data_IF_449342789431
#
_entry.id   IF_449342789431
#
_cell.length_a   1.000
_cell.length_b   1.000
_cell.length_c   1.000
_cell.angle_alpha   90.00
_cell.angle_beta   90.00
_cell.angle_gamma   90.00
#
_symmetry.space_group_name_H-M   'P 1'
#
loop_
_entity.id
_entity.type
_entity.pdbx_description
1 polymer ?
#
# COMPACT_ATOMS: atom_id res chain seq x y z
N UNK A 1 -18.84 -21.63 28.02
CA UNK A 1 -17.96 -21.16 27.36
C UNK A 1 -16.21 -21.46 27.03
N UNK A 2 -15.85 -21.12 26.39
CA UNK A 2 -14.49 -21.83 25.92
C UNK A 2 -13.62 -20.38 26.01
N UNK A 3 -12.45 -20.57 26.58
CA UNK A 3 -11.24 -19.77 26.51
C UNK A 3 -10.05 -19.88 26.35
N UNK A 4 -9.80 -18.75 25.68
CA UNK A 4 -8.25 -18.64 25.36
C UNK A 4 -7.31 -17.61 25.80
N UNK A 5 -5.87 -17.85 25.79
CA UNK A 5 -4.62 -16.67 26.24
C UNK A 5 -5.24 -15.55 25.75
N UNK A 6 -5.26 -15.51 24.45
CA UNK A 6 -5.46 -14.46 23.16
C UNK A 6 -6.45 -14.88 21.92
N UNK A 7 -6.97 -14.22 21.54
CA UNK A 7 -8.29 -14.22 20.43
C UNK A 7 -7.77 -13.02 19.31
N UNK A 8 -7.57 -13.31 18.03
CA UNK A 8 -6.86 -12.09 16.86
C UNK A 8 -8.08 -12.50 15.84
N UNK A 9 -8.73 -11.30 15.48
CA UNK A 9 -9.64 -11.27 14.72
C UNK A 9 -9.08 -10.83 13.28
N UNK A 10 -9.09 -11.60 12.14
CA UNK A 10 -8.63 -11.61 11.14
C UNK A 10 -7.39 -12.50 10.74
N UNK A 11 -7.56 -13.43 10.09
CA UNK A 11 -6.63 -14.35 8.97
C UNK A 11 -5.99 -13.69 7.92
N UNK A 12 -5.63 -12.63 7.98
CA UNK A 12 -4.52 -12.28 6.93
C UNK A 12 -3.10 -12.07 7.34
N UNK A 13 -2.57 -11.77 6.72
CA UNK A 13 -0.25 -11.41 7.12
C UNK A 13 -0.75 -11.20 8.50
N UNK A 14 -1.10 -9.99 8.82
CA UNK A 14 -0.67 -9.74 10.56
C UNK A 14 -1.18 -10.83 11.93
N UNK A 15 -2.54 -11.14 11.47
CA UNK A 15 -2.81 -11.63 12.17
C UNK A 15 -2.53 -13.17 12.11
N UNK A 16 -2.25 -13.83 11.24
CA UNK A 16 -1.70 -15.28 11.07
C UNK A 16 -0.41 -15.20 11.49
N UNK A 17 0.33 -14.40 11.35
CA UNK A 17 1.79 -13.99 11.71
C UNK A 17 1.94 -14.19 13.34
N UNK A 18 1.19 -13.20 13.82
CA UNK A 18 0.58 -12.84 15.41
C UNK A 18 0.58 -13.97 16.14
N UNK A 19 -0.26 -14.84 15.46
CA UNK A 19 -0.86 -15.68 15.91
C UNK A 19 -0.08 -17.19 16.16
N UNK A 20 0.89 -16.75 14.77
CA UNK A 20 1.65 -18.44 15.08
C UNK A 20 2.57 -18.09 15.89
N UNK A 21 3.68 -17.06 16.16
CA UNK A 21 4.65 -16.29 17.07
C UNK A 21 3.72 -16.59 18.63
N UNK A 22 2.63 -16.00 18.87
CA UNK A 22 1.94 -16.72 20.47
C UNK A 22 1.82 -18.02 20.57
N UNK A 23 1.24 -18.67 19.97
CA UNK A 23 0.96 -20.11 19.78
C UNK A 23 2.67 -21.45 19.88
N UNK A 24 3.57 -21.05 19.10
CA UNK A 24 4.70 -21.22 19.39
C UNK A 24 5.32 -21.29 20.89
N UNK A 25 5.31 -20.10 21.44
CA UNK A 25 5.57 -19.22 22.71
C UNK A 25 4.42 -20.17 23.73
N UNK A 26 3.53 -20.97 23.50
CA UNK A 26 2.92 -21.84 24.11
C UNK A 26 1.81 -21.08 24.53
N UNK A 27 1.09 -20.18 24.08
CA UNK A 27 -0.13 -19.52 24.42
C UNK A 27 -1.46 -20.50 23.52
N UNK A 28 -2.62 -20.63 24.09
CA UNK A 28 -3.64 -20.63 23.63
C UNK A 28 -4.29 -19.58 23.07
N UNK A 29 -3.88 -19.54 21.83
CA UNK A 29 -4.62 -18.71 20.69
C UNK A 29 -5.82 -19.24 19.92
N UNK A 30 -6.62 -18.43 19.74
CA UNK A 30 -8.01 -18.71 18.54
C UNK A 30 -7.31 -17.50 17.74
N UNK A 31 -7.25 -17.62 16.46
CA UNK A 31 -7.73 -17.30 15.54
C UNK A 31 -9.11 -17.25 14.25
N UNK A 32 -9.27 -16.29 14.58
CA UNK A 32 -10.86 -15.77 13.64
C UNK A 32 -11.22 -15.13 12.66
N UNK A 33 -11.54 -15.52 11.21
CA UNK A 33 -11.70 -15.10 9.97
C UNK A 33 -13.18 -15.18 9.38
N UNK A 34 -14.22 -13.93 8.97
CA UNK A 34 -15.00 -14.18 8.16
C UNK A 34 -15.11 -14.77 7.15
N UNK A 35 -13.74 -15.46 6.65
CA UNK A 35 -13.67 -15.31 5.09
C UNK A 35 -13.78 -17.49 4.84
N UNK A 36 -13.44 -17.92 3.85
CA UNK A 36 -13.64 -19.11 3.50
C UNK A 36 -11.82 -19.54 3.87
N UNK A 37 -11.11 -18.69 3.15
CA UNK A 37 -9.39 -18.55 3.13
C UNK A 37 -9.07 -17.82 4.02
N UNK A 38 -7.84 -18.58 4.75
CA UNK A 38 -6.80 -17.08 5.12
C UNK A 38 -6.05 -16.40 4.03
N UNK A 39 -5.28 -15.38 4.57
CA UNK A 39 -4.68 -15.10 3.43
C UNK A 39 -4.96 -14.22 2.48
N UNK A 40 -6.58 -13.87 2.03
CA UNK A 40 -6.88 -13.11 0.91
C UNK A 40 -6.18 -12.11 0.06
N UNK A 41 -5.87 -10.93 1.03
CA UNK A 41 -5.20 -10.23 0.34
C UNK A 41 -3.66 -10.51 -0.23
N UNK A 42 -2.91 -11.66 0.61
CA UNK A 42 -2.17 -12.17 0.04
C UNK A 42 -1.22 -12.77 -0.85
N UNK A 43 -2.68 -13.53 -1.24
CA UNK A 43 -2.86 -14.37 -2.65
C UNK A 43 -3.22 -13.50 -3.84
N UNK A 44 -3.46 -12.37 -3.58
CA UNK A 44 -4.06 -11.22 -4.95
C UNK A 44 -2.94 -9.98 -5.03
N UNK A 45 -1.94 -10.20 -4.06
CA UNK A 45 -1.14 -9.05 -4.03
C UNK A 45 0.28 -9.59 -4.91
N UNK A 46 0.85 -8.69 -5.43
CA UNK A 46 2.19 -8.38 -5.83
C UNK A 46 1.53 -9.43 -7.56
N UNK A 47 0.55 -9.08 -7.92
CA UNK A 47 -0.01 -10.30 -9.50
C UNK A 47 -0.08 -11.80 -9.08
N UNK A 48 -0.17 -11.99 -7.85
CA UNK A 48 0.01 -13.04 -7.43
C UNK A 48 1.17 -14.04 -6.92
N UNK A 49 2.04 -13.20 -6.78
CA UNK A 49 3.38 -13.35 -6.72
C UNK A 49 3.45 -13.36 -5.50
N UNK A 50 3.18 -12.00 -4.25
CA UNK A 50 3.23 -11.81 -3.10
C UNK A 50 4.62 -10.56 -3.08
N UNK A 51 4.08 -9.95 -3.27
CA UNK A 51 5.29 -8.94 -2.64
C UNK A 51 6.07 -8.29 -0.99
N UNK A 52 6.89 -9.29 -0.74
CA UNK A 52 5.77 -9.89 0.61
C UNK A 52 6.91 -8.75 1.67
N UNK A 53 7.91 -7.87 1.03
CA UNK A 53 8.91 -7.39 2.01
C UNK A 53 10.05 -6.21 0.81
N UNK A 54 10.27 -5.44 1.21
CA UNK A 54 11.65 -4.71 0.97
C UNK A 54 12.92 -4.27 1.28
N UNK A 55 13.65 -4.63 0.73
CA UNK A 55 14.98 -3.96 1.20
C UNK A 55 15.16 -2.90 1.93
N UNK A 56 14.32 -2.22 0.75
CA UNK A 56 14.95 -0.32 1.73
C UNK A 56 13.92 0.07 2.85
N UNK A 57 13.41 -1.51 3.86
CA UNK A 57 12.59 -0.58 4.66
C UNK A 57 13.10 -0.18 5.78
N UNK A 58 12.48 1.45 5.71
CA UNK A 58 12.91 2.65 6.62
C UNK A 58 11.32 2.97 7.25
N UNK A 59 11.57 3.91 8.70
CA UNK A 59 10.45 5.23 9.24
C UNK A 59 10.28 5.84 8.39
N UNK A 60 10.61 6.65 7.35
CA UNK A 60 10.39 7.39 6.06
C UNK A 60 9.75 6.98 5.20
N UNK A 61 9.13 5.73 4.95
CA UNK A 61 8.28 5.19 4.07
C UNK A 61 7.46 4.78 4.22
N UNK A 62 6.65 5.40 5.63
CA UNK A 62 5.80 5.25 6.29
C UNK A 62 4.84 6.55 6.60
N UNK A 63 3.39 6.26 6.17
CA UNK A 63 2.50 8.00 6.65
C UNK A 63 1.98 7.24 7.81
N UNK A 64 2.12 8.34 8.86
CA UNK A 64 1.07 8.33 9.95
C UNK A 64 1.29 9.94 10.49
N UNK A 65 -0.35 10.08 11.35
CA UNK A 65 0.06 11.39 12.41
C UNK A 65 0.78 11.41 13.11
N UNK A 66 1.52 9.95 13.48
CA UNK A 66 3.01 10.12 14.67
C UNK A 66 3.42 9.32 13.44
N UNK A 67 4.79 10.35 13.11
CA UNK A 67 5.71 9.52 11.91
C UNK A 67 6.94 8.74 12.98
N UNK A 68 6.60 8.57 14.32
CA UNK A 68 7.63 7.92 15.18
C UNK A 68 7.26 6.81 15.60
N UNK A 69 5.98 6.00 15.84
CA UNK A 69 5.16 5.01 16.06
C UNK A 69 5.88 4.04 15.62
N UNK A 70 5.72 3.87 14.09
CA UNK A 70 6.61 2.30 13.52
C UNK A 70 8.11 2.32 13.51
N UNK A 71 9.21 3.36 14.44
CA UNK A 71 10.13 2.86 14.25
C UNK A 71 10.74 1.80 15.24
N UNK A 72 10.21 1.75 16.84
CA UNK A 72 10.14 0.47 17.70
C UNK A 72 9.94 -0.94 16.65
N UNK A 73 8.57 -1.02 16.30
CA UNK A 73 8.29 -2.11 15.78
C UNK A 73 9.39 -2.38 14.43
N UNK A 74 9.59 -1.49 13.53
CA UNK A 74 10.17 -2.12 12.77
C UNK A 74 12.18 -2.12 12.79
N UNK A 75 12.06 -1.78 13.63
CA UNK A 75 13.79 -2.15 14.14
C UNK A 75 14.08 -3.27 15.15
N UNK A 76 12.63 -3.76 15.70
CA UNK A 76 13.13 -5.09 16.94
C UNK A 76 12.85 -6.25 15.56
N UNK A 77 11.65 -6.24 14.53
CA UNK A 77 11.84 -6.87 13.62
C UNK A 77 11.70 -6.12 12.20
N UNK A 78 13.02 -7.04 11.66
CA UNK A 78 13.30 -6.24 10.20
C UNK A 78 12.66 -7.23 9.34
N UNK A 79 12.85 -6.37 8.19
CA UNK A 79 12.95 -7.13 6.40
C UNK A 79 13.74 -8.30 6.64
N UNK A 80 14.87 -8.44 6.81
CA UNK A 80 15.64 -9.29 7.33
C UNK A 80 15.29 -10.59 7.99
N UNK A 81 14.72 -10.14 8.81
CA UNK A 81 14.21 -11.32 10.07
C UNK A 81 13.02 -11.88 9.45
N UNK A 82 11.98 -11.30 8.55
CA UNK A 82 11.02 -12.33 7.93
C UNK A 82 11.52 -12.70 6.48
N UNK A 83 12.67 -11.95 5.54
CA UNK A 83 13.53 -12.79 4.56
C UNK A 83 14.11 -14.04 5.27
N UNK A 84 14.83 -14.59 6.11
CA UNK A 84 14.86 -15.62 7.39
C UNK A 84 14.06 -16.65 7.57
N UNK A 85 12.69 -15.99 7.26
CA UNK A 85 11.45 -17.15 7.85
C UNK A 85 11.36 -17.68 6.31
N UNK A 86 11.29 -17.00 5.18
CA UNK A 86 10.63 -16.93 3.68
C UNK A 86 12.17 -18.31 3.34
N UNK A 87 13.68 -18.00 3.52
CA UNK A 87 14.63 -19.13 3.18
C UNK A 87 13.86 -20.10 4.25
N UNK A 88 14.05 -20.39 5.80
CA UNK A 88 13.77 -21.30 6.22
C UNK A 88 12.94 -22.26 6.11
N UNK A 89 11.67 -22.18 5.22
CA UNK A 89 10.48 -22.47 4.55
C UNK A 89 11.14 -22.79 2.72
N UNK A 90 12.36 -22.72 2.58
CA UNK A 90 12.39 -23.01 1.14
C UNK A 90 11.66 -22.40 -0.07
N UNK A 91 11.35 -20.96 0.41
CA UNK A 91 10.41 -20.62 -0.98
C UNK A 91 11.30 -19.35 -1.27
N UNK A 92 11.65 -19.86 -2.82
CA UNK A 92 12.63 -18.84 -4.02
C UNK A 92 12.06 -18.02 -4.21
N UNK A 93 12.66 -16.78 -4.16
CA UNK A 93 12.47 -15.57 -4.21
C UNK A 93 13.38 -14.72 -5.03
N UNK A 94 12.93 -13.49 -5.85
CA UNK A 94 13.70 -12.12 -6.58
C UNK A 94 13.34 -10.92 -5.70
N UNK A 95 14.66 -10.15 -6.13
CA UNK A 95 14.33 -8.64 -6.42
C UNK A 95 13.80 -8.21 -7.54
N UNK A 96 12.70 -7.29 -7.65
CA UNK A 96 12.01 -7.33 -9.17
C UNK A 96 13.05 -5.73 -9.78
N UNK A 97 12.82 -4.57 -8.83
CA UNK A 97 13.32 -3.07 -8.79
C UNK A 97 12.81 -2.81 -7.56
N UNK A 98 13.68 -1.63 -7.07
CA UNK A 98 13.66 -0.90 -6.02
C UNK A 98 13.27 -1.42 -4.72
N UNK A 99 14.08 -2.40 -4.54
CA UNK A 99 14.38 -3.19 -3.50
C UNK A 99 13.23 -4.05 -2.94
N UNK A 100 12.01 -4.61 -4.51
CA UNK A 100 10.83 -5.07 -3.99
C UNK A 100 10.65 -6.92 -4.07
N UNK A 101 10.56 -7.34 -3.07
CA UNK A 101 10.88 -9.08 -3.10
C UNK A 101 9.68 -9.55 -3.23
N UNK A 102 9.52 -10.45 -4.46
CA UNK A 102 8.76 -11.19 -4.74
C UNK A 102 9.19 -12.82 -4.71
N UNK A 103 7.89 -14.08 -4.63
CA UNK A 103 8.14 -15.05 -4.51
C UNK A 103 8.12 -15.05 -6.16
N UNK A 104 9.17 -16.68 -6.43
CA UNK A 104 9.08 -16.99 -8.01
C UNK A 104 8.07 -17.43 -8.57
N UNK A 105 7.93 -18.23 -7.90
CA UNK A 105 6.08 -19.22 -7.99
C UNK A 105 5.17 -18.30 -7.74
N UNK A 106 4.58 -18.81 -6.53
CA UNK A 106 3.33 -18.00 -5.98
C UNK A 106 3.38 -17.16 -4.57
N UNK A 107 2.22 -16.44 -4.49
CA UNK A 107 2.28 -15.63 -3.09
C UNK A 107 1.32 -17.14 -2.36
N UNK A 108 1.15 -18.52 -2.84
CA UNK A 108 0.00 -19.18 -1.88
C UNK A 108 1.22 -19.92 -1.04
N UNK A 109 2.43 -19.29 -1.04
CA UNK A 109 3.90 -20.46 -0.87
C UNK A 109 4.03 -19.30 0.32
N UNK A 110 3.87 -18.10 0.83
CA UNK A 110 3.39 -17.26 1.78
C UNK A 110 2.19 -17.83 2.58
N UNK A 111 1.37 -17.89 2.40
CA UNK A 111 -0.05 -18.56 2.78
C UNK A 111 0.46 -19.25 3.52
N UNK A 112 0.65 -20.77 2.80
CA UNK A 112 1.17 -22.13 3.21
C UNK A 112 2.14 -22.47 4.57
N UNK A 113 3.48 -21.12 4.56
CA UNK A 113 4.57 -21.05 5.78
C UNK A 113 3.56 -20.47 6.62
N UNK A 114 2.94 -18.97 6.50
CA UNK A 114 1.48 -18.87 7.71
C UNK A 114 0.75 -19.99 8.23
N UNK A 115 0.51 -20.43 7.36
CA UNK A 115 -0.65 -22.04 7.98
C UNK A 115 0.17 -22.89 8.71
N UNK A 116 1.33 -23.16 8.22
CA UNK A 116 2.61 -24.38 8.83
C UNK A 116 2.75 -23.83 10.10
N UNK A 117 3.21 -22.53 10.41
CA UNK A 117 3.63 -21.87 11.57
C UNK A 117 2.41 -21.59 12.78
N UNK A 118 1.81 -21.45 12.30
CA UNK A 118 0.27 -21.46 13.08
C UNK A 118 -0.14 -22.96 13.39
N UNK A 119 0.23 -23.80 12.61
CA UNK A 119 -0.10 -25.38 12.65
C UNK A 119 1.14 -25.85 14.01
N UNK A 120 2.05 -25.48 14.10
CA UNK A 120 3.58 -25.61 14.68
C UNK A 120 3.06 -24.80 15.94
N UNK A 121 2.57 -23.88 16.11
CA UNK A 121 2.14 -23.29 17.61
C UNK A 121 0.96 -23.57 18.03
N UNK A 122 0.34 -25.25 17.45
CA UNK A 122 -1.27 -25.53 17.92
C UNK A 122 -1.98 -24.34 18.08
N UNK A 123 -2.19 -23.43 16.82
CA UNK A 123 -3.34 -22.19 16.83
C UNK A 123 -4.67 -23.16 16.55
N UNK A 124 -5.76 -22.93 17.12
CA UNK A 124 -6.99 -23.17 16.67
C UNK A 124 -7.34 -21.78 15.47
N UNK A 125 -7.96 -22.20 14.97
CA UNK A 125 -8.47 -21.58 13.27
C UNK A 125 -9.63 -21.77 13.24
N UNK A 126 -10.93 -20.47 13.26
CA UNK A 126 -12.05 -20.77 12.78
C UNK A 126 -11.97 -19.70 11.96
N UNK A 127 -12.40 -20.20 10.47
CA UNK A 127 -13.03 -19.61 9.31
C UNK A 127 -14.31 -19.69 9.18
N UNK A 128 -14.91 -18.93 8.24
CA UNK A 128 -16.37 -18.78 7.83
C UNK A 128 -17.10 -18.24 9.49
N UNK A 129 -16.56 -17.42 9.91
CA UNK A 129 -17.03 -17.12 11.49
C UNK A 129 -17.14 -15.80 12.00
N UNK A 130 -18.08 -14.91 11.89
CA UNK A 130 -18.43 -13.94 11.81
C UNK A 130 -18.67 -13.46 13.20
N UNK A 131 -17.86 -12.30 14.29
CA UNK A 131 -17.87 -11.56 15.47
C UNK A 131 -19.26 -10.79 15.17
N UNK A 132 -19.82 -11.24 16.49
CA UNK A 132 -21.18 -9.95 16.38
C UNK A 132 -20.95 -9.60 17.49
N UNK A 133 -20.50 -9.62 18.69
CA UNK A 133 -20.21 -8.38 19.57
C UNK A 133 -18.78 -8.83 20.40
N UNK A 134 -18.61 -8.06 21.00
CA UNK A 134 -17.24 -8.10 21.90
C UNK A 134 -17.39 -7.01 23.51
N UNK A 135 -17.70 -7.92 23.77
CA UNK A 135 -17.48 -6.89 25.32
C UNK A 135 -16.18 -7.60 26.16
N UNK A 136 -16.38 -6.86 27.21
CA UNK A 136 -15.49 -6.61 28.37
C UNK A 136 -15.43 -6.24 29.28
N UNK A 137 -15.05 -7.38 30.48
CA UNK A 137 -15.05 -7.20 31.87
C UNK A 137 -13.78 -7.43 32.58
N UNK A 138 -14.35 -7.38 33.52
CA UNK A 138 -12.83 -7.66 34.55
C UNK A 138 -11.94 -8.57 34.30
N UNK A 139 -12.90 -10.00 33.87
CA UNK A 139 -12.33 -11.48 33.67
C UNK A 139 -11.62 -10.98 32.13
N UNK A 140 -11.40 -10.32 31.36
CA UNK A 140 -11.07 -9.97 29.92
C UNK A 140 -12.19 -9.71 28.80
N UNK A 141 -12.52 -10.29 27.73
CA UNK A 141 -12.96 -9.97 26.57
C UNK A 141 -14.01 -11.06 26.22
N UNK A 142 -14.91 -11.22 25.98
CA UNK A 142 -15.85 -11.78 25.44
C UNK A 142 -16.49 -11.88 24.27
N UNK A 143 -16.53 -12.82 23.37
CA UNK A 143 -17.04 -12.74 22.14
C UNK A 143 -18.11 -13.86 21.49
N UNK A 144 -19.01 -13.16 20.95
CA UNK A 144 -20.23 -13.23 20.27
C UNK A 144 -20.01 -13.78 18.94
N UNK A 145 -20.10 -15.35 18.90
CA UNK A 145 -20.00 -15.85 17.27
C UNK A 145 -21.24 -16.38 16.72
N UNK A 146 -21.31 -16.65 15.45
CA UNK A 146 -22.62 -17.62 15.06
C UNK A 146 -22.82 -18.62 16.12
N UNK A 147 -23.76 -18.63 17.12
CA UNK A 147 -23.80 -20.23 17.59
C UNK A 147 -23.04 -20.28 18.98
N UNK A 148 -21.86 -19.57 18.93
CA UNK A 148 -20.87 -19.82 20.32
C UNK A 148 -20.43 -18.62 20.76
N UNK A 149 -20.21 -18.55 22.02
CA UNK A 149 -19.12 -17.81 22.64
C UNK A 149 -17.85 -17.76 23.32
N UNK A 150 -16.97 -17.02 22.81
CA UNK A 150 -15.72 -17.61 23.59
C UNK A 150 -15.28 -16.45 24.48
N UNK A 151 -14.16 -16.62 24.85
CA UNK A 151 -13.39 -15.74 26.08
C UNK A 151 -12.05 -15.46 25.87
N UNK A 152 -11.41 -14.37 26.17
CA UNK A 152 -10.05 -14.67 26.47
C UNK A 152 -9.68 -13.25 27.03
N UNK A 153 -8.30 -13.45 27.58
CA UNK A 153 -7.56 -12.35 28.42
C UNK A 153 -7.14 -11.06 27.49
N UNK A 154 -6.84 -11.30 26.14
CA UNK A 154 -6.05 -10.73 25.46
C UNK A 154 -7.10 -10.63 23.96
N UNK A 155 -6.95 -9.48 23.89
CA UNK A 155 -7.96 -9.11 22.38
C UNK A 155 -7.38 -8.54 21.22
N UNK A 156 -6.97 -8.83 20.11
CA UNK A 156 -6.10 -8.42 18.87
C UNK A 156 -7.09 -8.59 17.87
N UNK A 157 -6.95 -7.46 17.35
CA UNK A 157 -7.93 -6.59 16.37
C UNK A 157 -6.78 -6.79 14.68
N UNK A 158 -6.68 -7.50 14.10
CA UNK A 158 -6.08 -7.40 12.87
C UNK A 158 -6.58 -7.97 11.34
N UNK A 159 -7.42 -6.74 11.62
CA UNK A 159 -8.79 -6.82 10.52
C UNK A 159 -9.03 -5.70 9.30
N UNK A 160 -7.57 -5.52 9.19
CA UNK A 160 -6.94 -4.75 7.71
C UNK A 160 -7.98 -3.49 7.51
N UNK A 161 -7.65 -3.14 6.42
CA UNK A 161 -8.14 -1.32 6.15
C UNK A 161 -9.80 -2.07 5.31
N UNK A 162 -10.17 -0.62 4.46
CA UNK A 162 -11.30 -0.86 3.78
C UNK A 162 -11.27 -1.25 2.20
N UNK A 163 -9.74 -1.59 1.91
CA UNK A 163 -9.27 -1.83 0.60
C UNK A 163 -9.61 -2.88 0.11
N UNK A 164 -9.88 -2.82 -1.54
CA UNK A 164 -10.45 -4.59 -1.95
C UNK A 164 -11.60 -4.74 -1.34
N UNK A 165 -12.76 -4.32 -1.09
CA UNK A 165 -14.06 -4.61 -0.66
C UNK A 165 -14.40 -6.05 -1.09
N UNK A 166 -14.40 -6.29 -2.28
CA UNK A 166 -14.52 -7.78 -2.97
C UNK A 166 -13.74 -9.12 -2.01
N UNK A 167 -12.81 -8.42 -1.74
CA UNK A 167 -11.85 -9.16 -0.33
C UNK A 167 -12.35 -9.62 0.94
N UNK A 168 -13.30 -9.26 1.46
CA UNK A 168 -14.02 -8.70 2.77
C UNK A 168 -13.48 -8.06 3.62
N UNK A 169 -12.72 -6.75 2.85
CA UNK A 169 -12.68 -5.45 3.97
C UNK A 169 -13.80 -5.21 4.69
N UNK A 170 -13.70 -4.42 5.55
CA UNK A 170 -15.18 -4.27 6.68
C UNK A 170 -14.21 -3.26 7.58
N UNK A 171 -15.56 -2.49 8.28
CA UNK A 171 -15.03 -1.53 8.82
C UNK A 171 -15.24 -1.58 10.56
N UNK A 172 -14.77 -3.05 10.62
CA UNK A 172 -15.15 -3.99 12.14
C UNK A 172 -14.12 -3.25 12.92
N UNK A 173 -13.22 -3.63 12.83
CA UNK A 173 -11.70 -3.23 13.59
C UNK A 173 -12.11 -1.60 13.95
N UNK A 174 -12.15 -0.70 13.22
CA UNK A 174 -12.91 0.57 13.18
C UNK A 174 -14.10 0.89 14.43
N UNK A 175 -14.71 0.07 14.05
CA UNK A 175 -15.54 0.10 14.69
C UNK A 175 -15.54 -0.04 16.71
N UNK A 176 -14.50 -1.50 16.78
CA UNK A 176 -14.39 -2.00 17.95
C UNK A 176 -13.24 -0.90 18.63
N UNK A 177 -12.33 -0.08 17.60
CA UNK A 177 -12.07 1.25 18.23
C UNK A 177 -12.39 2.04 18.69
N UNK A 178 -13.73 2.12 18.44
CA UNK A 178 -14.64 3.55 18.45
C UNK A 178 -14.85 2.85 19.67
N UNK A 179 -15.86 1.80 19.82
CA UNK A 179 -16.58 0.76 20.73
C UNK A 179 -15.93 1.50 22.23
N UNK A 180 -14.78 1.17 22.19
CA UNK A 180 -13.47 1.06 23.63
C UNK A 180 -13.33 2.31 23.28
N UNK A 181 -13.75 3.47 23.19
CA UNK A 181 -13.48 5.11 23.18
C UNK A 181 -11.95 5.19 22.43
N UNK A 182 -11.65 4.85 21.84
CA UNK A 182 -10.59 5.17 20.83
C UNK A 182 -10.78 6.00 20.09
N UNK A 183 -9.79 6.54 19.43
CA UNK A 183 -10.16 8.05 17.90
C UNK A 183 -9.55 6.98 16.83
N UNK A 184 -10.35 7.25 16.33
CA UNK A 184 -9.96 6.47 15.07
C UNK A 184 -10.32 7.59 13.69
N UNK A 185 -8.87 8.12 12.98
CA UNK A 185 -8.83 9.02 11.82
C UNK A 185 -9.67 8.85 10.80
N UNK A 186 -9.91 10.19 10.00
CA UNK A 186 -10.62 9.54 8.92
C UNK A 186 -10.13 8.62 7.82
N UNK A 187 -10.73 7.95 7.34
CA UNK A 187 -10.07 6.85 6.07
C UNK A 187 -10.49 7.73 4.96
N UNK A 188 -9.59 7.19 4.32
CA UNK A 188 -9.69 7.31 2.41
C UNK A 188 -8.13 6.17 1.77
N UNK A 189 -8.93 6.15 0.69
CA UNK A 189 -8.08 5.32 -0.61
C UNK A 189 -6.66 5.48 -0.25
N UNK A 190 -5.34 4.89 -0.83
CA UNK A 190 -4.20 4.92 -0.74
C UNK A 190 -3.54 4.48 -1.44
N UNK A 191 -2.69 4.32 -2.26
CA UNK A 191 -1.88 3.39 -3.52
C UNK A 191 -2.72 3.20 -4.45
N UNK A 192 -3.71 4.21 -4.77
CA UNK A 192 -4.57 4.36 -5.56
C UNK A 192 -4.63 5.03 -7.02
N UNK A 193 -5.20 4.72 -8.23
CA UNK A 193 -4.92 5.89 -9.18
C UNK A 193 -6.30 6.57 -9.43
N UNK A 194 -5.44 7.51 -10.23
CA UNK A 194 -6.34 8.80 -10.01
C UNK A 194 -7.22 9.10 -11.31
N UNK A 195 -8.91 9.82 -11.57
CA UNK A 195 -9.54 10.08 -12.22
C UNK A 195 -9.48 11.38 -12.57
N UNK A 196 -9.55 11.65 -13.73
CA UNK A 196 -9.63 12.81 -14.27
C UNK A 196 -11.22 13.74 -14.95
N UNK A 197 -10.89 15.00 -14.82
CA UNK A 197 -12.00 15.46 -15.43
C UNK A 197 -12.48 14.83 -16.66
N UNK A 198 -13.74 15.44 -17.05
CA UNK A 198 -14.46 15.20 -18.13
C UNK A 198 -13.57 15.23 -19.45
N UNK A 199 -13.32 17.02 -19.55
CA UNK A 199 -12.67 17.07 -20.73
C UNK A 199 -11.04 16.48 -20.71
N UNK A 200 -10.38 16.87 -20.24
CA UNK A 200 -8.88 16.19 -19.81
C UNK A 200 -9.38 14.45 -20.04
N UNK A 201 -9.85 13.75 -19.53
CA UNK A 201 -10.12 12.55 -19.82
C UNK A 201 -10.44 12.19 -21.32
N UNK A 202 -11.12 12.89 -21.90
CA UNK A 202 -11.79 12.53 -22.99
C UNK A 202 -10.39 12.67 -24.26
N UNK A 203 -9.42 13.74 -24.10
CA UNK A 203 -8.27 13.75 -24.68
C UNK A 203 -7.50 12.66 -24.14
N UNK A 204 -7.35 12.41 -23.41
CA UNK A 204 -6.17 11.27 -23.11
C UNK A 204 -6.59 9.83 -22.60
N UNK A 205 -7.72 9.27 -23.16
CA UNK A 205 -7.92 8.10 -22.65
C UNK A 205 -7.91 7.26 -24.36
N UNK A 206 -7.50 7.90 -24.84
CA UNK A 206 -6.81 7.12 -26.24
C UNK A 206 -5.48 6.58 -26.16
N UNK A 207 -4.63 6.90 -25.20
CA UNK A 207 -3.24 6.42 -24.45
C UNK A 207 -3.29 4.88 -23.71
N UNK A 208 -4.76 4.99 -23.10
CA UNK A 208 -4.60 3.89 -22.82
C UNK A 208 -3.90 2.74 -22.70
N UNK A 209 -3.14 1.94 -21.65
CA UNK A 209 -2.07 1.43 -21.59
C UNK A 209 -0.44 1.80 -21.94
N UNK A 210 -0.60 2.97 -22.04
CA UNK A 210 1.02 3.50 -22.55
C UNK A 210 1.27 3.88 -21.34
N UNK A 211 3.03 3.66 -21.08
CA UNK A 211 3.71 3.50 -19.63
C UNK A 211 4.39 4.98 -20.15
N UNK A 212 4.84 5.71 -19.32
CA UNK A 212 6.25 6.26 -19.10
C UNK A 212 6.79 6.62 -18.04
N UNK A 213 8.16 6.59 -18.21
CA UNK A 213 9.12 6.82 -16.44
C UNK A 213 8.84 8.14 -16.70
N UNK A 214 8.86 8.46 -15.21
CA UNK A 214 8.01 10.27 -14.91
C UNK A 214 8.18 10.26 -13.79
N UNK A 215 8.70 11.27 -13.06
CA UNK A 215 8.59 12.08 -11.84
C UNK A 215 7.84 12.96 -11.32
N UNK A 216 7.39 12.78 -10.34
CA UNK A 216 5.52 13.16 -10.10
C UNK A 216 5.67 13.89 -9.06
N UNK A 217 5.27 15.13 -8.89
CA UNK A 217 5.87 15.92 -7.19
C UNK A 217 4.17 16.78 -6.76
N UNK A 218 4.13 16.25 -5.42
CA UNK A 218 3.14 16.31 -5.02
C UNK A 218 3.08 18.20 -4.38
N UNK A 219 1.93 18.76 -4.14
CA UNK A 219 2.16 20.41 -3.22
C UNK A 219 2.84 20.13 -1.99
N UNK A 220 3.09 19.23 -1.43
CA UNK A 220 3.67 19.21 0.08
C UNK A 220 4.86 19.07 -0.37
N UNK A 221 5.79 18.61 -1.85
CA UNK A 221 6.99 18.24 -2.21
C UNK A 221 7.89 17.34 -2.29
N UNK A 222 6.34 16.38 -1.58
CA UNK A 222 6.96 14.91 -2.05
C UNK A 222 7.14 14.29 -3.08
N UNK A 223 7.95 13.71 -3.93
CA UNK A 223 8.39 13.47 -5.03
C UNK A 223 8.77 11.57 -5.10
N UNK A 224 8.22 11.26 -6.10
CA UNK A 224 8.17 9.55 -6.74
C UNK A 224 8.66 9.72 -8.26
N UNK A 225 10.03 9.01 -8.53
CA UNK A 225 10.27 8.68 -9.57
C UNK A 225 9.86 7.36 -10.09
N UNK A 226 9.09 6.75 -10.74
CA UNK A 226 8.49 5.56 -11.34
C UNK A 226 7.74 5.91 -12.51
N UNK A 227 7.28 4.62 -13.22
CA UNK A 227 6.50 4.48 -14.44
C UNK A 227 5.14 5.37 -14.13
N UNK A 228 4.78 6.43 -14.97
CA UNK A 228 3.28 6.51 -14.87
C UNK A 228 2.61 5.77 -16.22
N UNK A 229 1.01 5.11 -15.54
CA UNK A 229 0.41 4.64 -16.71
C UNK A 229 -1.13 5.31 -17.11
N UNK A 230 -1.02 5.60 -18.31
CA UNK A 230 -2.58 6.34 -18.96
C UNK A 230 -3.25 5.23 -18.66
N UNK A 231 -4.68 5.74 -18.49
CA UNK A 231 -5.98 4.24 -18.25
C UNK A 231 -6.97 5.17 -18.51
N UNK A 232 -8.12 3.90 -19.16
CA UNK A 232 -9.60 4.85 -19.60
C UNK A 232 -9.99 5.72 -18.82
N UNK A 233 -9.42 5.62 -17.26
CA UNK A 233 -10.30 6.43 -16.27
C UNK A 233 -9.20 7.39 -15.69
N UNK A 234 -8.22 7.49 -15.89
CA UNK A 234 -7.22 8.36 -16.12
C UNK A 234 -6.22 7.84 -15.81
N UNK A 235 -5.21 8.30 -14.69
CA UNK A 235 -3.87 8.06 -14.42
C UNK A 235 -3.65 6.84 -13.28
N UNK A 236 -2.59 5.83 -13.42
CA UNK A 236 -2.04 5.40 -12.91
C UNK A 236 -0.42 4.69 -12.91
N UNK A 237 -0.21 3.42 -12.78
CA UNK A 237 0.90 3.08 -12.28
C UNK A 237 1.93 3.46 -11.05
N UNK A 238 3.11 3.00 -10.96
CA UNK A 238 3.30 3.46 -9.73
C UNK A 238 3.77 4.15 -8.81
N UNK A 239 4.26 5.79 -9.89
CA UNK A 239 4.22 6.92 -9.50
C UNK A 239 2.84 7.52 -9.30
N UNK A 240 2.26 7.44 -9.53
CA UNK A 240 0.95 7.90 -9.22
C UNK A 240 -0.06 7.16 -8.26
N UNK A 241 0.18 6.07 -7.98
CA UNK A 241 -0.05 4.93 -6.96
C UNK A 241 0.61 5.64 -5.70
N UNK A 242 1.94 5.89 -5.24
CA UNK A 242 2.43 6.35 -4.42
C UNK A 242 2.30 7.68 -4.57
N UNK A 243 2.20 8.82 -5.36
CA UNK A 243 1.31 10.07 -4.82
C UNK A 243 0.00 10.33 -4.63
N UNK A 244 -0.77 9.33 -4.75
CA UNK A 244 -2.04 9.84 -4.82
C UNK A 244 -2.31 9.29 -2.88
N UNK A 245 -1.49 8.50 -1.78
CA UNK A 245 -1.19 8.91 -0.46
C UNK A 245 -0.82 9.84 -0.02
N UNK A 246 -0.33 10.62 -0.72
CA UNK A 246 0.58 12.29 -0.38
C UNK A 246 -0.68 13.55 -0.94
N UNK A 247 -1.11 13.04 -2.40
CA UNK A 247 -2.12 14.20 -2.83
C UNK A 247 -3.61 14.26 -1.68
N UNK A 248 -3.75 15.71 -1.67
CA UNK A 248 -5.32 15.86 -1.25
C UNK A 248 -6.41 16.53 -2.32
N UNK A 249 -7.33 16.35 -1.82
CA UNK A 249 -8.35 16.64 -2.61
C UNK A 249 -8.54 17.76 -3.14
N UNK A 250 -8.54 18.81 -4.37
CA UNK A 250 -8.63 19.61 -5.29
C UNK A 250 -7.31 20.38 -5.41
N UNK A 251 -5.65 19.54 -5.05
CA UNK A 251 -4.71 19.80 -5.13
C UNK A 251 -4.21 19.13 -6.43
N UNK A 252 -2.95 19.91 -6.97
CA UNK A 252 -2.43 19.38 -8.29
C UNK A 252 -1.29 18.84 -8.14
N UNK A 253 -0.89 18.29 -8.81
CA UNK A 253 0.71 17.42 -8.97
C UNK A 253 1.18 17.89 -9.98
N UNK A 254 2.56 17.89 -10.50
CA UNK A 254 3.39 18.13 -11.27
C UNK A 254 4.08 17.21 -11.85
N UNK A 255 3.98 16.71 -12.95
CA UNK A 255 4.49 15.27 -13.73
C UNK A 255 5.22 15.53 -14.86
N UNK A 256 6.86 15.59 -14.32
CA UNK A 256 7.98 15.47 -15.42
C UNK A 256 7.96 14.16 -16.25
N UNK A 257 7.40 13.80 -17.85
CA UNK A 257 7.59 12.75 -18.49
C UNK A 257 9.09 12.54 -19.16
N UNK A 258 9.67 13.53 -18.89
CA UNK A 258 11.59 13.25 -19.47
C UNK A 258 12.68 13.65 -18.18
N UNK A 259 12.19 12.51 -17.16
CA UNK A 259 12.76 12.86 -15.95
C UNK A 259 14.44 12.38 -16.49
N UNK A 260 15.00 12.14 -17.36
CA UNK A 260 16.39 11.51 -17.56
C UNK A 260 16.78 12.39 -18.70
N UNK A 261 16.27 13.56 -19.13
CA UNK A 261 16.99 14.17 -20.50
C UNK A 261 16.74 15.94 -20.04
N UNK A 262 17.68 16.35 -20.44
CA UNK A 262 17.66 18.15 -20.22
C UNK A 262 17.43 18.33 -21.76
N UNK A 263 15.94 18.30 -21.90
CA UNK A 263 15.17 18.78 -23.01
C UNK A 263 15.62 19.85 -23.77
N UNK A 264 16.05 20.59 -23.17
CA UNK A 264 16.65 22.55 -23.69
C UNK A 264 17.92 22.27 -24.95
N UNK A 265 18.60 21.34 -23.84
CA UNK A 265 19.74 20.82 -24.28
C UNK A 265 20.14 20.02 -25.28
N UNK A 266 19.09 19.12 -25.24
CA UNK A 266 18.83 17.81 -26.52
C UNK A 266 18.02 18.56 -27.91
N UNK A 267 17.14 19.61 -27.74
CA UNK A 267 16.56 20.08 -28.59
C UNK A 267 17.76 20.82 -29.78
N UNK A 268 18.48 21.82 -28.72
CA UNK A 268 19.41 22.54 -29.45
C UNK A 268 20.74 21.69 -30.00
N UNK A 269 21.01 20.85 -29.74
CA UNK A 269 21.77 19.33 -30.22
C UNK A 269 21.46 19.22 -31.49
N UNK A 270 19.70 18.73 -31.24
CA UNK A 270 19.45 17.88 -32.17
C UNK A 270 18.85 19.18 -33.24
N UNK A 271 18.69 20.11 -33.07
CA UNK A 271 18.55 21.55 -34.23
C UNK A 271 20.14 22.08 -35.07
N UNK A 272 20.69 21.74 -34.25
CA UNK A 272 21.81 21.89 -34.88
C UNK A 272 22.64 20.33 -36.28
N UNK A 273 21.99 19.46 -35.57
CA UNK A 273 22.74 18.21 -36.09
C UNK A 273 21.80 18.14 -37.50
N UNK A 274 20.47 18.15 -37.58
CA UNK A 274 19.29 17.57 -37.82
C UNK A 274 17.86 18.67 -37.72
N UNK A 275 18.39 19.94 -38.63
CA UNK A 275 17.60 20.84 -38.45
C UNK A 275 16.42 21.09 -39.67
N UNK A 276 16.02 20.27 -40.55
CA UNK A 276 14.82 19.55 -40.95
C UNK A 276 14.10 18.30 -40.85
N UNK A 277 14.90 17.79 -38.98
CA UNK A 277 14.14 16.96 -38.84
C UNK A 277 12.44 17.54 -38.18
N UNK A 278 11.52 16.42 -38.30
CA UNK A 278 10.31 17.06 -37.67
C UNK A 278 10.50 17.10 -35.70
N UNK A 279 9.72 18.26 -34.91
CA UNK A 279 9.93 18.03 -33.88
C UNK A 279 9.33 16.41 -33.11
N UNK A 280 8.19 15.89 -33.85
CA UNK A 280 7.55 14.86 -33.45
C UNK A 280 8.58 13.69 -33.46
N UNK A 281 9.17 13.34 -34.40
CA UNK A 281 10.12 12.59 -34.55
C UNK A 281 11.58 12.55 -33.73
N UNK A 282 11.64 13.67 -33.27
CA UNK A 282 12.91 13.52 -32.01
C UNK A 282 12.41 13.52 -30.95
N UNK A 283 11.12 13.94 -30.36
CA UNK A 283 10.75 13.75 -29.05
C UNK A 283 10.28 11.83 -29.38
N UNK A 284 9.97 11.52 -29.88
CA UNK A 284 9.90 10.13 -30.40
C UNK A 284 10.82 9.48 -30.01
N UNK A 285 12.05 9.81 -29.99
CA UNK A 285 13.27 9.11 -29.14
C UNK A 285 13.34 8.96 -27.72
N UNK A 286 12.75 9.93 -26.54
CA UNK A 286 12.46 9.72 -25.68
C UNK A 286 10.92 9.45 -24.80
N UNK A 287 10.20 10.23 -25.53
CA UNK A 287 9.08 9.57 -25.84
C UNK A 287 7.96 8.11 -26.12
N UNK A 288 7.08 7.68 -25.45
CA UNK A 288 5.74 6.68 -26.90
C UNK A 288 5.74 7.48 -27.80
N UNK A 289 5.33 6.79 -28.73
CA UNK A 289 5.18 7.52 -30.22
C UNK A 289 3.89 7.99 -30.09
N UNK A 290 2.76 6.98 -29.40
CA UNK A 290 1.37 6.96 -29.30
C UNK A 290 1.24 8.72 -28.50
N UNK A 291 1.89 8.90 -27.25
CA UNK A 291 2.08 10.14 -26.93
C UNK A 291 2.33 10.94 -27.25
N UNK A 292 3.17 11.20 -28.17
CA UNK A 292 4.11 12.54 -29.13
C UNK A 292 3.02 12.51 -29.99
N UNK A 293 2.66 11.64 -30.41
CA UNK A 293 1.39 11.76 -32.07
C UNK A 293 0.12 12.39 -31.02
N UNK A 294 -0.64 12.32 -29.91
CA UNK A 294 -1.42 12.72 -29.49
C UNK A 294 -1.63 13.62 -28.36
N UNK A 295 -0.37 14.40 -28.35
CA UNK A 295 -0.29 15.61 -27.72
C UNK A 295 -0.31 16.56 -28.77
N UNK A 296 0.69 16.57 -30.06
CA UNK A 296 0.89 17.08 -31.32
C UNK A 296 -0.95 17.32 -31.82
N UNK A 297 -1.70 15.93 -32.04
CA UNK A 297 -3.15 16.61 -32.37
C UNK A 297 -3.51 17.42 -31.41
N UNK A 298 -3.76 17.53 -30.38
CA UNK A 298 -3.98 18.03 -28.97
C UNK A 298 -3.76 19.64 -28.94
N UNK A 299 -2.07 19.83 -29.99
CA UNK A 299 -1.86 21.30 -30.71
C UNK A 299 -0.70 21.79 -29.15
N UNK A 300 -0.58 20.48 -28.51
CA UNK A 300 0.53 20.74 -27.36
C UNK A 300 1.91 20.61 -27.72
N UNK A 301 2.24 19.80 -29.08
CA UNK A 301 3.08 19.62 -29.57
C UNK A 301 3.13 20.27 -31.21
N UNK A 302 4.24 21.67 -31.70
CA UNK A 302 3.69 21.82 -32.42
C UNK A 302 4.09 20.93 -33.64
N UNK A 303 3.09 21.19 -35.10
CA UNK A 303 4.16 20.24 -36.28
C UNK A 303 4.31 21.17 -37.01
N UNK A 304 5.79 20.92 -36.46
CA UNK A 304 6.72 21.66 -37.47
C UNK A 304 8.49 21.14 -37.18
N UNK A 305 9.39 21.32 -38.09
CA UNK A 305 10.74 20.94 -38.05
C UNK A 305 11.50 21.78 -36.49
N UNK A 306 12.59 21.25 -36.53
CA UNK A 306 13.40 21.88 -35.77
C UNK A 306 13.74 23.16 -35.97
N UNK A 307 14.65 23.46 -37.44
CA UNK A 307 14.87 24.77 -37.59
C UNK A 307 13.78 25.83 -37.62
N UNK A 308 12.38 25.41 -37.61
CA UNK A 308 11.38 26.34 -37.81
C UNK A 308 10.79 26.58 -35.98
N UNK A 309 11.13 25.67 -35.21
CA UNK A 309 10.48 26.13 -33.72
C UNK A 309 11.03 26.85 -32.85
N UNK A 310 11.09 28.22 -32.93
CA UNK A 310 11.04 29.16 -32.19
C UNK A 310 11.07 29.21 -30.70
N UNK A 311 11.86 30.03 -30.21
CA UNK A 311 12.10 29.96 -28.22
C UNK A 311 10.98 30.13 -27.81
N UNK A 312 9.68 30.56 -28.17
CA UNK A 312 9.21 30.83 -27.12
C UNK A 312 8.06 29.66 -27.29
N UNK A 313 7.85 29.00 -28.48
CA UNK A 313 7.31 27.88 -28.59
C UNK A 313 8.14 26.36 -27.48
N UNK A 314 9.44 26.64 -27.82
CA UNK A 314 10.30 25.71 -27.46
C UNK A 314 10.24 25.48 -25.95
N UNK A 315 10.42 26.88 -24.97
CA UNK A 315 10.20 26.98 -23.67
C UNK A 315 8.42 26.40 -23.27
N UNK A 316 7.72 27.01 -23.81
CA UNK A 316 6.44 26.24 -23.78
C UNK A 316 6.05 24.46 -23.97
N UNK A 317 7.13 24.14 -25.17
CA UNK A 317 6.94 22.49 -24.66
C UNK A 317 7.68 22.47 -23.54
N UNK A 318 8.85 22.96 -23.61
CA UNK A 318 9.93 22.26 -22.22
C UNK A 318 8.96 22.39 -21.14
N UNK A 319 8.22 23.22 -19.99
CA UNK A 319 7.48 23.60 -19.49
C UNK A 319 6.17 22.02 -19.49
N UNK A 320 5.49 22.13 -20.78
CA UNK A 320 4.41 20.90 -20.75
C UNK A 320 4.77 19.74 -20.95
N UNK A 321 5.75 19.32 -21.08
CA UNK A 321 6.84 17.97 -20.61
C UNK A 321 7.43 17.55 -19.82
N UNK A 322 7.78 18.53 -19.07
CA UNK A 322 8.76 18.22 -18.03
C UNK A 322 7.96 18.93 -16.45
N UNK A 323 6.78 19.74 -16.40
CA UNK A 323 6.36 20.46 -15.96
C UNK A 323 4.43 20.21 -15.92
N UNK A 324 4.18 19.47 -16.42
CA UNK A 324 2.96 19.57 -16.91
C UNK A 324 1.94 18.93 -15.38
N UNK A 325 1.06 19.87 -15.14
CA UNK A 325 0.44 20.32 -14.08
C UNK A 325 -0.81 19.77 -14.05
N UNK A 326 -0.94 18.60 -13.64
CA UNK A 326 -2.82 17.86 -13.46
C UNK A 326 -3.23 18.28 -12.15
N UNK A 327 -4.55 18.55 -11.89
CA UNK A 327 -5.70 18.73 -11.16
C UNK A 327 -6.35 16.98 -11.06
N UNK A 328 -5.95 15.99 -10.74
CA UNK A 328 -7.29 15.18 -10.43
C UNK A 328 -8.28 15.10 -9.82
N UNK A 329 -9.37 14.81 -10.89
CA UNK A 329 -10.76 14.94 -10.17
C UNK A 329 -11.07 14.18 -8.81
N UNK A 330 -10.61 12.96 -8.52
CA UNK A 330 -10.10 12.43 -7.17
C UNK A 330 -9.88 10.86 -7.72
N UNK A 331 -9.78 9.97 -7.09
CA UNK A 331 -9.45 8.57 -6.99
C UNK A 331 -10.69 7.64 -7.29
N UNK A 332 -10.01 6.51 -7.50
CA UNK A 332 -10.87 5.59 -7.86
C UNK A 332 -11.81 4.53 -7.01
N UNK A 333 -10.90 5.17 -5.57
CA UNK A 333 -11.55 5.11 -4.49
C UNK A 333 -11.02 3.39 -3.84
N UNK A 334 -11.46 2.73 -2.79
CA UNK A 334 -11.05 1.70 -2.30
C UNK A 334 -11.36 0.34 -2.92
N UNK A 335 -12.08 0.38 -3.82
CA UNK A 335 -12.42 -0.70 -5.35
C UNK A 335 -10.84 -1.27 -5.55
N UNK A 336 -10.35 -0.16 -5.81
CA UNK A 336 -8.80 -0.67 -6.52
C UNK A 336 -7.84 0.35 -6.01
N UNK A 337 -8.19 0.59 -4.77
CA UNK A 337 -7.11 0.90 -3.68
C UNK A 337 -6.64 -0.14 -3.32
N UNK A 338 -4.76 -0.39 -2.98
CA UNK A 338 -4.08 -1.40 -2.44
C UNK A 338 -3.88 -1.03 -0.88
N UNK A 339 -4.07 0.34 -0.59
CA UNK A 339 -3.84 0.46 1.19
C UNK A 339 -5.13 1.13 1.46
N UNK A 340 -5.44 1.51 2.89
CA UNK A 340 -6.33 2.43 3.37
C UNK A 340 -5.63 3.70 4.57
N UNK A 341 -5.83 4.72 4.26
CA UNK A 341 -4.57 5.71 5.21
C UNK A 341 -5.77 6.12 5.85
N UNK A 342 -5.35 6.66 6.92
CA UNK A 342 -5.84 6.85 8.27
C UNK A 342 -6.00 5.58 9.19
N UNK A 343 -7.16 5.37 10.13
CA UNK A 343 -7.68 4.33 10.68
C UNK A 343 -7.62 4.58 12.51
N UNK A 344 -7.01 3.64 13.00
CA UNK A 344 -6.98 3.44 14.63
C UNK A 344 -5.75 4.22 14.85
N UNK A 345 -5.75 5.71 15.48
CA UNK A 345 -4.73 6.56 16.37
C UNK A 345 -3.85 6.15 16.91
N UNK A 346 -3.05 6.15 16.15
CA UNK A 346 -1.44 5.32 17.15
C UNK A 346 -0.98 6.57 18.66
N UNK A 347 -1.61 7.69 18.33
CA UNK A 347 -1.13 8.22 20.05
C UNK A 347 -2.29 7.06 20.78
N UNK A 348 -3.51 6.94 20.63
CA UNK A 348 -4.07 5.70 21.58
C UNK A 348 -3.24 4.47 21.65
N UNK A 349 -2.42 4.25 20.96
CA UNK A 349 -1.32 2.81 21.09
C UNK A 349 -0.22 2.98 21.55
N UNK A 350 0.38 1.56 22.32
CA UNK A 350 1.60 1.55 22.56
C UNK A 350 2.45 1.32 21.31
N UNK A 351 3.73 2.39 20.61
CA UNK A 351 4.54 1.81 19.88
C UNK A 351 5.61 0.48 20.22
N UNK A 352 5.30 0.21 21.25
CA UNK A 352 6.07 -0.71 21.92
C UNK A 352 5.52 -2.31 21.84
N UNK A 353 4.20 -2.67 22.11
CA UNK A 353 3.17 -3.68 22.59
C UNK A 353 2.46 -3.65 21.22
N UNK A 354 1.39 -2.23 20.54
CA UNK A 354 0.46 -2.37 19.99
C UNK A 354 -0.64 -2.64 20.99
N UNK A 355 -0.60 -2.23 22.12
CA UNK A 355 -1.51 -2.17 22.74
C UNK A 355 -2.65 -1.05 23.33
N UNK A 356 -3.80 -0.89 23.54
CA UNK A 356 -4.60 0.61 23.45
C UNK A 356 -4.38 0.80 24.67
N UNK A 357 -3.72 2.20 24.63
CA UNK A 357 -3.44 2.86 26.30
C UNK A 357 -4.67 2.86 27.50
N UNK A 358 -5.64 2.90 26.78
CA UNK A 358 -6.80 3.14 27.47
C UNK A 358 -7.63 1.99 27.53
N UNK A 359 -7.22 0.94 27.55
CA UNK A 359 -7.88 -0.52 27.07
C UNK A 359 -7.01 -1.78 27.04
N UNK A 360 -6.50 -2.16 28.80
CA UNK A 360 -5.59 -3.24 28.98
C UNK A 360 -6.02 -4.11 27.97
N UNK A 361 -5.28 -5.04 27.51
CA UNK A 361 -5.65 -6.63 26.76
C UNK A 361 -6.41 -6.30 25.33
N UNK A 362 -6.23 -5.00 25.26
CA UNK A 362 -6.60 -5.06 23.50
C UNK A 362 -5.55 -3.89 22.50
N UNK A 363 -5.76 -5.02 21.69
CA UNK A 363 -4.19 -4.86 20.78
C UNK A 363 -4.82 -4.41 19.18
N UNK A 364 -4.36 -3.56 18.26
CA UNK A 364 -4.17 -3.27 16.85
C UNK A 364 -3.12 -3.76 16.09
N UNK A 365 -2.88 -4.30 15.12
CA UNK A 365 -1.93 -4.29 14.30
C UNK A 365 -2.12 -4.57 13.18
N UNK A 366 -1.19 -4.11 12.12
CA UNK A 366 -1.30 -4.22 10.13
C UNK A 366 -2.01 -3.02 9.95
N UNK A 367 -2.43 -3.15 8.68
CA UNK A 367 -3.03 -1.85 8.17
C UNK A 367 -4.17 -1.22 9.02
N UNK A 368 -4.82 -1.67 9.80
CA UNK A 368 -5.74 -0.93 10.48
C UNK A 368 -5.67 -0.30 11.45
N UNK A 369 -4.21 0.29 11.51
CA UNK A 369 -3.64 1.11 12.52
C UNK A 369 -3.03 2.39 11.27
N UNK A 370 -3.65 3.59 11.64
CA UNK A 370 -2.70 4.81 10.96
C UNK A 370 -1.35 4.33 10.76
N UNK A 371 -0.91 3.73 9.98
CA UNK A 371 0.32 3.55 9.34
C UNK A 371 0.36 2.69 8.20
N UNK A 372 0.46 3.35 7.23
CA UNK A 372 0.71 3.41 5.95
C UNK A 372 1.85 3.21 5.20
N UNK A 373 2.47 2.17 4.65
CA UNK A 373 3.44 2.39 3.82
C UNK A 373 3.61 2.75 2.19
N UNK A 374 5.08 2.71 1.49
CA UNK A 374 4.93 3.02 0.18
C UNK A 374 4.48 1.62 -0.29
N UNK A 375 4.01 1.78 -1.68
CA UNK A 375 3.96 0.66 -2.61
C UNK A 375 5.46 0.08 -2.93
N UNK A 376 5.44 -1.50 -2.58
CA UNK A 376 6.16 -2.46 -2.97
C UNK A 376 6.98 -3.24 -1.88
N UNK A 377 5.80 -4.05 -1.02
CA UNK A 377 6.32 -4.79 0.01
C UNK A 377 6.56 -3.71 1.24
N UNK A 378 6.25 -2.40 1.43
CA UNK A 378 6.56 -1.82 3.06
C UNK A 378 5.06 -2.08 3.95
N UNK A 379 4.03 -2.35 3.40
CA UNK A 379 2.57 -2.28 4.71
C UNK A 379 2.34 -3.97 4.42
N UNK A 380 2.86 -4.67 3.58
CA UNK A 380 3.68 -6.02 4.56
C UNK A 380 4.51 -5.99 5.37
N UNK A 381 6.00 -5.54 5.19
CA UNK A 381 6.53 -5.23 6.39
C UNK A 381 6.19 -4.77 7.60
N UNK A 382 5.07 -4.08 7.69
CA UNK A 382 4.74 -3.26 9.12
C UNK A 382 3.75 -4.42 9.39
N UNK A 383 2.68 -5.19 8.61
CA UNK A 383 2.22 -6.11 9.16
C UNK A 383 2.81 -7.28 10.24
N UNK A 384 3.90 -7.76 9.35
CA UNK A 384 5.26 -8.27 10.26
C UNK A 384 5.53 -7.56 11.52
N UNK A 385 6.02 -6.53 11.49
CA UNK A 385 6.61 -6.18 12.36
C UNK A 385 6.01 -5.76 14.05
N UNK A 386 4.69 -4.88 13.04
CA UNK A 386 3.72 -4.67 14.34
C UNK A 386 3.27 -6.28 15.07
N UNK A 387 2.85 -7.50 13.74
CA UNK A 387 2.29 -8.66 14.56
C UNK A 387 3.19 -9.29 15.28
N UNK A 388 4.55 -9.17 15.37
CA UNK A 388 6.46 -9.35 15.74
C UNK A 388 6.11 -8.77 17.11
N UNK A 389 5.63 -7.62 17.52
CA UNK A 389 5.81 -6.74 18.38
C UNK A 389 4.48 -6.75 19.71
N UNK A 390 3.31 -6.78 18.67
CA UNK A 390 2.13 -7.61 20.37
C UNK A 390 2.48 -8.92 20.44
N UNK A 391 3.15 -10.12 19.69
CA UNK A 391 3.29 -11.29 20.05
C UNK A 391 4.28 -11.28 21.83
N UNK A 392 4.99 -10.47 21.07
CA UNK A 392 6.11 -10.19 22.03
C UNK A 392 5.13 -10.27 23.89
N UNK A 393 4.50 -9.06 23.55
CA UNK A 393 3.99 -8.82 24.72
C UNK A 393 2.74 -10.06 24.97
N UNK A 394 1.81 -10.81 23.89
CA UNK A 394 1.05 -11.31 24.52
C UNK A 394 1.56 -13.03 25.21
N UNK A 395 3.19 -13.08 24.99
CA UNK A 395 3.89 -14.10 25.78
C UNK A 395 4.31 -13.49 27.47
N UNK A 396 4.49 -12.22 26.99
CA UNK A 396 5.18 -11.78 28.41
C UNK A 396 4.34 -12.05 29.82
N UNK A 397 4.98 -12.24 30.82
CA UNK A 397 4.23 -12.69 32.01
C UNK A 397 3.35 -11.58 32.81
#
# INVERSE_FOLDING_TARGET
MERFDAIIIGAGAAGMFCSALAGQAGRRVLLIDNGKKPGRKILMSGGGRCNFTNLYVEPGAYLSQNPHFCKSALARFTQWDFIDLVNKHGIAWHEKTLGQLFCDDSAQQIVDMLVDECEKGNVTVRLRSEVLSVAKDETGFTLELNGMTVGCEKLVIATGGLSMPGLGASPFGYKIAEQFGLNVLPTRAGLVPFTLHKPLLEELQVLAGVAVPSVITAENGTVFRENLLFTHRGLSGPAVLQISSYWQPGEFVSINLLPDVDLETFLNEQRNAHPNQSLKNTLAVHLPKRLVERLQQLGQIPDVSLKQLNVRDQQALISTLTDWRVQPNGTEGYRTAEVTLGGVDTNELSSRTMEARKVPGLYFIGEVMDVTGWLGGYNFQWAWSSAWACAQDLVAE
#
